data_IF_473680256158
#
_entry.id   IF_473680256158
#
_cell.length_a   1.000
_cell.length_b   1.000
_cell.length_c   1.000
_cell.angle_alpha   90.00
_cell.angle_beta   90.00
_cell.angle_gamma   90.00
#
_symmetry.space_group_name_H-M   'P 1'
#
loop_
_entity.id
_entity.type
_entity.pdbx_description
1 polymer ?
#
# COMPACT_ATOMS: atom_id res chain seq x y z
N UNK A 1 4.47 -40.75 22.50
CA UNK A 1 4.86 -39.11 22.48
C UNK A 1 5.82 -38.98 21.19
N UNK A 2 5.07 -38.06 20.69
CA UNK A 2 4.95 -37.79 19.09
C UNK A 2 6.12 -37.64 18.72
N UNK A 3 6.35 -38.35 17.68
CA UNK A 3 7.54 -37.74 16.57
C UNK A 3 7.17 -36.82 15.76
N UNK A 4 8.39 -36.05 15.54
CA UNK A 4 8.10 -34.77 15.10
C UNK A 4 8.24 -34.79 13.85
N UNK A 5 7.22 -34.18 13.20
CA UNK A 5 7.05 -34.30 11.67
C UNK A 5 8.22 -33.56 11.05
N UNK A 6 9.12 -33.72 11.11
CA UNK A 6 10.89 -33.28 10.67
C UNK A 6 11.41 -33.88 9.37
N UNK A 7 10.93 -35.28 9.69
CA UNK A 7 12.15 -36.50 9.03
C UNK A 7 11.19 -37.17 7.93
N UNK A 8 10.20 -36.55 7.48
CA UNK A 8 9.55 -37.17 6.06
C UNK A 8 9.43 -36.32 5.07
N UNK A 9 10.23 -35.76 4.58
CA UNK A 9 10.52 -34.95 3.59
C UNK A 9 11.97 -34.76 2.95
N UNK A 10 12.47 -35.69 2.76
CA UNK A 10 13.75 -35.82 2.55
C UNK A 10 14.28 -37.09 1.74
N UNK A 11 13.78 -36.81 0.23
CA UNK A 11 14.30 -38.14 -0.85
C UNK A 11 13.25 -38.31 -2.42
N UNK A 12 12.77 -37.19 -2.59
CA UNK A 12 12.63 -36.97 -3.77
C UNK A 12 12.82 -36.00 -4.50
N UNK A 13 13.92 -35.96 -5.15
CA UNK A 13 14.87 -34.96 -5.99
C UNK A 13 14.29 -34.63 -6.88
N UNK A 14 13.47 -34.71 -7.71
CA UNK A 14 12.06 -34.18 -8.43
C UNK A 14 11.09 -33.58 -7.67
N UNK A 15 10.37 -33.54 -6.53
CA UNK A 15 9.26 -32.62 -5.82
C UNK A 15 10.65 -31.20 -5.08
N UNK A 16 11.60 -30.99 -4.85
CA UNK A 16 12.60 -30.15 -4.47
C UNK A 16 13.13 -29.25 -6.06
N UNK A 17 12.50 -29.89 -7.08
CA UNK A 17 13.16 -28.96 -8.20
C UNK A 17 11.41 -28.17 -8.62
N UNK A 18 10.42 -29.11 -8.34
CA UNK A 18 9.45 -28.52 -8.78
C UNK A 18 9.01 -27.29 -7.90
N UNK A 19 9.09 -27.78 -6.54
CA UNK A 19 8.83 -26.62 -5.34
C UNK A 19 9.74 -25.68 -6.38
N UNK A 20 11.45 -25.15 -6.39
CA UNK A 20 12.22 -24.46 -6.68
C UNK A 20 11.78 -24.04 -8.20
N UNK A 21 10.74 -24.23 -8.79
CA UNK A 21 10.56 -23.68 -10.25
C UNK A 21 9.65 -23.32 -9.89
N UNK A 22 8.30 -23.83 -8.90
CA UNK A 22 7.31 -22.65 -8.62
C UNK A 22 7.66 -21.43 -7.58
N UNK A 23 8.46 -21.31 -6.95
CA UNK A 23 9.26 -20.23 -6.25
C UNK A 23 9.84 -19.19 -7.14
N UNK A 24 10.76 -19.79 -7.92
CA UNK A 24 11.23 -19.16 -9.36
C UNK A 24 10.77 -18.24 -10.01
N UNK A 25 9.38 -18.77 -10.24
CA UNK A 25 7.99 -18.77 -10.99
C UNK A 25 7.17 -17.84 -10.04
N UNK A 26 6.80 -17.54 -8.80
CA UNK A 26 6.20 -17.05 -8.34
C UNK A 26 7.12 -15.97 -8.18
N UNK A 27 6.69 -14.39 -8.45
CA UNK A 27 6.98 -13.35 -8.61
C UNK A 27 5.72 -12.96 -7.99
N UNK A 28 5.81 -12.04 -6.45
CA UNK A 28 4.67 -11.37 -6.17
C UNK A 28 4.71 -10.96 -7.01
N UNK A 29 3.12 -10.74 -7.58
CA UNK A 29 2.67 -10.01 -8.31
C UNK A 29 1.75 -8.77 -7.58
N UNK A 30 3.34 -7.94 -6.92
CA UNK A 30 2.46 -6.87 -6.38
C UNK A 30 2.19 -5.97 -7.66
N UNK A 31 1.44 -5.20 -7.79
CA UNK A 31 1.10 -4.47 -9.44
C UNK A 31 1.88 -3.71 -8.75
N UNK A 32 2.84 -3.00 -9.57
CA UNK A 32 3.30 -1.78 -9.49
C UNK A 32 3.23 -0.29 -8.58
N UNK A 33 3.78 -0.32 -7.78
CA UNK A 33 3.12 1.34 -6.67
C UNK A 33 2.83 2.09 -8.13
N UNK A 34 1.62 2.62 -7.60
CA UNK A 34 1.10 3.61 -8.30
C UNK A 34 1.68 4.91 -7.66
N UNK A 35 2.20 6.06 -8.67
CA UNK A 35 2.94 7.00 -8.43
C UNK A 35 1.93 8.21 -8.22
N UNK A 36 1.83 9.40 -7.34
CA UNK A 36 1.03 10.34 -7.23
C UNK A 36 -0.15 10.75 -8.19
N UNK A 37 0.42 11.09 -9.24
CA UNK A 37 -0.21 11.63 -10.74
C UNK A 37 -1.55 10.44 -11.29
N UNK A 38 -0.85 9.39 -10.90
CA UNK A 38 -1.76 8.18 -11.61
C UNK A 38 -2.65 7.55 -10.44
N UNK A 39 -2.23 8.09 -9.23
CA UNK A 39 -3.36 7.93 -8.34
C UNK A 39 -4.41 8.68 -8.20
N UNK A 40 -3.98 10.67 -8.70
CA UNK A 40 -5.03 11.64 -8.84
C UNK A 40 -5.85 11.37 -10.15
N UNK A 41 -5.56 10.79 -11.07
CA UNK A 41 -5.94 10.55 -12.35
C UNK A 41 -6.84 9.08 -12.09
N UNK A 42 -7.18 8.26 -11.44
CA UNK A 42 -8.05 7.20 -10.97
C UNK A 42 -8.96 7.87 -9.80
N UNK A 43 -9.01 9.06 -8.96
CA UNK A 43 -9.48 9.54 -8.31
C UNK A 43 -9.30 10.97 -7.92
N UNK A 44 -9.78 12.19 -8.64
CA UNK A 44 -9.11 13.59 -8.24
C UNK A 44 -9.10 14.52 -7.25
N UNK A 45 -10.60 13.57 -6.27
CA UNK A 45 -10.45 14.29 -4.89
C UNK A 45 -9.58 14.32 -4.01
N UNK A 46 -8.58 12.57 -4.39
CA UNK A 46 -7.20 12.65 -3.29
C UNK A 46 -6.71 13.99 -3.94
N UNK A 47 -6.71 14.54 -5.17
CA UNK A 47 -5.56 15.54 -5.56
C UNK A 47 -5.92 17.04 -5.18
N UNK A 48 -7.38 16.99 -5.17
CA UNK A 48 -7.86 18.27 -4.36
C UNK A 48 -7.69 18.64 -2.77
N UNK A 49 -7.80 17.49 -1.97
CA UNK A 49 -7.68 17.27 -1.10
C UNK A 49 -6.19 17.69 -0.43
N UNK A 50 -5.04 17.23 -1.08
CA UNK A 50 -3.90 17.38 -0.86
C UNK A 50 -3.64 19.00 -0.98
N UNK A 51 -3.84 19.66 -2.44
CA UNK A 51 -4.38 20.90 -2.76
C UNK A 51 -5.02 22.23 -1.78
N UNK A 52 -5.49 21.08 -0.79
CA UNK A 52 -6.42 21.92 0.40
C UNK A 52 -5.45 22.31 1.31
N UNK A 53 -4.43 20.98 1.25
CA UNK A 53 -3.89 21.03 2.96
C UNK A 53 -2.46 22.04 2.60
N UNK A 54 -2.16 22.01 1.27
CA UNK A 54 -0.69 22.62 0.64
C UNK A 54 -1.53 23.91 1.25
N UNK A 55 -2.29 24.46 0.62
CA UNK A 55 -3.17 25.95 0.91
C UNK A 55 -4.04 26.32 2.65
N UNK A 56 -3.63 25.09 3.43
CA UNK A 56 -3.82 25.50 4.77
C UNK A 56 -2.97 25.94 6.06
N UNK A 57 -3.31 27.12 6.13
CA UNK A 57 -1.84 27.90 6.84
C UNK A 57 -2.62 27.87 8.47
N UNK A 58 -3.62 26.93 9.16
CA UNK A 58 -3.81 26.88 10.61
C UNK A 58 -2.66 25.94 10.63
N UNK A 59 -2.03 27.00 12.36
CA UNK A 59 -0.83 26.50 12.91
C UNK A 59 -0.88 25.19 13.73
N UNK A 60 -2.02 24.47 13.49
CA UNK A 60 -2.36 23.18 14.55
C UNK A 60 -2.19 21.87 13.33
N UNK A 61 -0.89 21.96 12.85
CA UNK A 61 -0.30 20.76 12.10
C UNK A 61 -0.92 19.12 12.56
N UNK A 62 -0.83 19.35 13.74
CA UNK A 62 -0.96 17.68 13.85
C UNK A 62 -2.69 17.50 13.70
N UNK A 63 -3.45 18.41 14.00
CA UNK A 63 -4.96 18.28 14.20
C UNK A 63 -5.19 18.40 12.13
N UNK A 64 -4.75 19.18 11.64
CA UNK A 64 -4.47 19.34 10.12
C UNK A 64 -4.25 17.82 10.02
N UNK A 65 -3.16 17.34 9.88
CA UNK A 65 -2.79 15.91 9.78
C UNK A 65 -3.79 15.06 9.84
N UNK A 66 -4.28 15.14 11.21
CA UNK A 66 -5.18 14.26 11.34
C UNK A 66 -6.91 14.18 10.83
N UNK A 67 -6.94 15.45 10.16
CA UNK A 67 -8.33 15.72 9.96
C UNK A 67 -8.06 14.74 8.29
N UNK A 68 -7.26 15.72 7.81
CA UNK A 68 -7.18 15.06 6.21
C UNK A 68 -6.37 13.63 5.93
N UNK A 69 -5.80 13.04 6.60
CA UNK A 69 -5.57 11.70 6.95
C UNK A 69 -7.25 10.61 7.11
N UNK A 70 -7.82 11.35 7.53
CA UNK A 70 -9.48 10.85 7.47
C UNK A 70 -9.98 10.63 6.93
N UNK A 71 -10.10 12.02 6.07
CA UNK A 71 -10.47 12.02 4.59
C UNK A 71 -9.91 11.09 3.64
N UNK A 72 -8.54 11.00 3.26
CA UNK A 72 -7.94 10.19 2.86
C UNK A 72 -8.21 8.78 2.72
N UNK A 73 -7.85 8.29 3.73
CA UNK A 73 -8.21 7.50 4.26
C UNK A 73 -9.37 6.30 3.84
N UNK A 74 -10.99 7.38 3.22
CA UNK A 74 -12.06 6.78 2.63
C UNK A 74 -11.54 6.32 1.64
N UNK A 75 -10.92 7.44 0.77
CA UNK A 75 -10.15 7.48 -0.97
C UNK A 75 -9.42 6.38 -1.15
N UNK A 76 -8.46 6.19 -0.21
CA UNK A 76 -7.32 5.04 -0.42
C UNK A 76 -7.29 4.32 0.71
N UNK A 77 -6.07 2.91 0.24
CA UNK A 77 -6.09 2.01 0.90
C UNK A 77 -7.61 1.19 1.37
N UNK A 78 -7.87 0.45 2.45
CA UNK A 78 -8.59 -0.63 2.63
C UNK A 78 -10.55 -0.32 1.85
N UNK A 79 -10.24 1.11 2.92
CA UNK A 79 -11.59 1.64 2.28
C UNK A 79 -12.39 2.15 1.14
N UNK A 80 -11.36 2.33 0.01
CA UNK A 80 -11.01 3.10 -1.16
C UNK A 80 -12.23 2.10 -1.91
N UNK A 81 -12.86 3.06 -2.76
CA UNK A 81 -14.20 2.36 -3.77
C UNK A 81 -13.22 1.27 -4.98
N UNK A 82 -12.15 1.74 -5.39
CA UNK A 82 -11.77 1.63 -7.28
C UNK A 82 -10.62 0.63 -6.42
N UNK A 83 -10.50 -1.10 -6.62
CA UNK A 83 -9.99 -1.54 -6.59
C UNK A 83 -8.29 -1.59 -6.86
N UNK A 84 -8.09 -0.67 -7.63
CA UNK A 84 -6.85 0.17 -7.77
C UNK A 84 -6.23 1.01 -6.79
N UNK A 85 -6.87 1.50 -5.74
CA UNK A 85 -6.61 2.22 -5.15
C UNK A 85 -6.80 1.32 -3.43
N UNK A 86 -7.00 0.26 -3.60
CA UNK A 86 -6.75 -0.82 -2.17
C UNK A 86 -5.59 -1.40 -2.23
N UNK A 87 -4.61 -0.48 -1.99
CA UNK A 87 -3.24 -0.84 -1.81
C UNK A 87 -2.66 -0.47 -1.03
N UNK A 88 -2.00 -0.89 -0.08
CA UNK A 88 -0.97 -0.25 1.10
C UNK A 88 0.24 0.61 0.89
N UNK A 89 0.63 0.00 -0.65
CA UNK A 89 1.51 0.80 -1.48
C UNK A 89 0.76 2.58 -1.48
N UNK A 90 -0.12 2.30 -2.16
CA UNK A 90 -1.07 3.60 -2.92
C UNK A 90 -1.42 4.41 -1.42
N UNK A 91 -1.70 3.86 -0.48
CA UNK A 91 -1.92 4.73 1.01
C UNK A 91 -0.96 5.18 1.37
N UNK A 92 0.68 4.51 1.36
CA UNK A 92 1.64 5.17 1.93
C UNK A 92 2.22 6.42 0.91
N UNK A 93 2.30 6.34 -0.17
CA UNK A 93 2.41 7.11 -1.16
C UNK A 93 1.00 8.77 -1.16
N UNK A 94 0.05 8.60 -0.92
CA UNK A 94 -0.64 9.26 -0.41
C UNK A 94 -0.67 9.96 1.06
N UNK A 95 -0.42 9.24 1.57
CA UNK A 95 0.35 9.55 3.27
C UNK A 95 1.75 10.59 3.21
N UNK A 96 2.47 10.07 2.37
CA UNK A 96 3.77 10.78 2.13
C UNK A 96 3.67 12.18 1.47
N UNK A 97 2.86 12.39 0.53
CA UNK A 97 1.99 13.94 0.03
C UNK A 97 1.69 14.54 0.74
N UNK A 98 0.83 13.95 1.46
CA UNK A 98 -0.08 14.53 3.00
C UNK A 98 0.98 15.36 3.68
N UNK A 99 2.05 14.82 4.13
CA UNK A 99 3.58 15.58 4.79
C UNK A 99 4.04 16.41 4.03
N UNK A 100 4.41 16.10 3.13
CA UNK A 100 4.76 17.37 2.43
C UNK A 100 4.17 18.48 2.03
N UNK A 101 2.74 18.30 1.91
CA UNK A 101 1.88 19.37 1.51
C UNK A 101 1.77 20.25 2.68
N UNK A 102 1.76 19.15 4.10
CA UNK A 102 1.39 20.15 5.54
C UNK A 102 3.10 20.44 6.06
N UNK A 103 4.32 20.58 5.26
CA UNK A 103 5.65 20.43 6.10
C UNK A 103 5.63 19.69 7.09
N UNK A 104 5.57 18.65 7.05
CA UNK A 104 5.46 17.80 8.01
C UNK A 104 6.49 16.71 8.43
#
# INVERSE_FOLDING_TARGET
>A
MYRTLGEVLTTDTRLKRRADIAFQLWQPVDPKPLTFPEIVDIDCRIGELISRAERDKRPDRDRLYASYKRDLTQLVGWYAEDRRLKSSSTYATVIDALCEALHY
#
